data_IF_786250194233
#
_entry.id   IF_786250194233
#
_cell.length_a   1.000
_cell.length_b   1.000
_cell.length_c   1.000
_cell.angle_alpha   90.00
_cell.angle_beta   90.00
_cell.angle_gamma   90.00
#
_symmetry.space_group_name_H-M   'P 1'
#
loop_
_entity.id
_entity.type
_entity.pdbx_description
1 polymer ?
#
# COMPACT_ATOMS: atom_id res chain seq x y z
N UNK A 1 -17.73 -8.67 6.75
CA UNK A 1 -16.91 -7.62 6.49
C UNK A 1 -16.47 -7.82 7.65
N UNK A 2 -15.10 -7.16 7.73
CA UNK A 2 -14.75 -7.03 9.15
C UNK A 2 -14.95 -5.20 9.46
N UNK A 3 -15.58 -5.05 10.43
CA UNK A 3 -15.89 -4.01 11.23
C UNK A 3 -14.83 -3.11 11.69
N UNK A 4 -14.38 -2.01 11.15
CA UNK A 4 -14.84 -0.86 12.02
C UNK A 4 -13.75 0.64 11.52
N UNK A 5 -12.74 0.51 10.98
CA UNK A 5 -11.65 1.37 10.78
C UNK A 5 -11.49 1.76 9.70
N UNK A 6 -12.36 3.64 9.71
CA UNK A 6 -11.48 4.14 8.37
C UNK A 6 -10.43 4.22 8.31
N UNK A 7 -9.60 3.72 7.03
CA UNK A 7 -8.63 3.88 6.15
C UNK A 7 -8.34 5.13 5.51
N UNK A 8 -7.88 6.28 6.69
CA UNK A 8 -7.07 8.11 5.76
C UNK A 8 -6.23 7.43 5.12
N UNK A 9 -5.95 8.23 3.90
CA UNK A 9 -5.03 7.80 3.21
C UNK A 9 -4.86 9.75 2.99
N UNK A 10 -3.31 9.79 3.38
CA UNK A 10 -3.09 11.33 3.51
C UNK A 10 -2.07 11.36 2.59
N UNK A 11 -1.19 10.84 2.26
CA UNK A 11 0.44 11.03 1.51
C UNK A 11 -0.10 9.95 -0.17
N UNK A 12 0.11 10.33 -1.27
CA UNK A 12 0.03 10.00 -2.45
C UNK A 12 0.73 10.73 -2.96
N UNK A 13 2.27 10.25 -3.35
CA UNK A 13 3.22 10.13 -4.63
C UNK A 13 3.43 9.20 -5.18
N UNK A 14 4.19 9.38 -6.52
CA UNK A 14 4.67 8.35 -7.76
C UNK A 14 5.79 8.58 -8.52
N UNK A 15 6.83 7.68 -8.31
CA UNK A 15 7.86 7.92 -9.69
C UNK A 15 7.66 7.21 -10.34
N UNK A 16 7.74 7.33 -11.44
CA UNK A 16 7.51 6.54 -12.40
C UNK A 16 9.13 6.19 -13.07
N UNK A 17 9.82 5.30 -13.42
CA UNK A 17 10.99 4.84 -14.45
C UNK A 17 10.73 3.84 -15.40
N UNK A 18 12.00 3.57 -16.00
CA UNK A 18 12.14 2.47 -16.93
C UNK A 18 13.21 1.57 -16.42
N UNK A 19 12.59 0.76 -16.16
CA UNK A 19 13.96 -0.32 -15.77
C UNK A 19 14.86 -1.01 -16.87
N UNK A 20 15.45 -1.80 -16.67
CA UNK A 20 16.73 -1.78 -17.12
C UNK A 20 16.40 -3.23 -18.41
N UNK A 21 15.19 -3.73 -18.23
CA UNK A 21 14.41 -4.58 -19.21
C UNK A 21 13.40 -3.54 -20.13
N UNK A 22 13.44 -2.35 -20.02
CA UNK A 22 12.55 -1.80 -20.76
C UNK A 22 10.99 -1.46 -20.49
N UNK A 23 10.70 -1.80 -19.16
CA UNK A 23 9.66 -2.16 -18.94
C UNK A 23 9.18 -0.80 -17.85
N UNK A 24 8.10 0.07 -17.78
CA UNK A 24 7.98 1.09 -17.31
C UNK A 24 7.35 0.70 -15.66
N UNK A 25 7.88 1.14 -14.58
CA UNK A 25 7.41 0.82 -12.98
C UNK A 25 6.69 1.93 -12.83
N UNK A 26 6.17 2.09 -11.58
CA UNK A 26 5.99 3.09 -11.18
C UNK A 26 5.59 2.61 -9.65
N UNK A 27 6.31 3.34 -8.72
CA UNK A 27 6.23 2.98 -7.32
C UNK A 27 5.37 4.13 -6.55
N UNK A 28 4.19 3.40 -6.36
CA UNK A 28 3.29 4.01 -5.99
C UNK A 28 3.73 4.29 -4.04
N UNK A 29 3.73 5.49 -3.64
CA UNK A 29 3.81 5.35 -1.60
C UNK A 29 2.29 5.96 -1.54
N UNK A 30 2.10 5.48 -1.04
CA UNK A 30 0.42 5.62 0.10
C UNK A 30 0.59 5.61 1.57
N UNK A 31 0.79 7.04 2.66
CA UNK A 31 0.72 7.10 4.02
C UNK A 31 -0.83 6.94 4.26
N UNK A 32 -0.96 5.94 5.37
CA UNK A 32 -2.47 5.76 6.12
C UNK A 32 -2.21 5.80 7.43
N UNK A 33 -3.01 6.42 7.99
CA UNK A 33 -2.97 5.98 9.66
C UNK A 33 -3.83 5.21 10.13
N UNK A 34 -3.21 4.71 11.18
CA UNK A 34 -3.83 3.41 11.86
C UNK A 34 -3.28 3.34 13.21
N UNK A 35 -4.34 2.72 14.09
CA UNK A 35 -4.64 2.92 15.85
C UNK A 35 -4.43 1.83 16.12
N UNK A 36 -3.77 -0.27 15.40
CA UNK A 36 -3.54 -1.25 16.12
C UNK A 36 -1.72 -0.49 15.76
N UNK A 37 -1.37 -2.48 16.42
CA UNK A 37 0.07 -2.51 16.15
C UNK A 37 0.56 -2.99 15.00
N UNK A 38 1.55 -2.88 15.14
CA UNK A 38 2.24 -3.71 12.96
C UNK A 38 3.63 -4.73 13.67
N UNK A 39 2.62 -5.30 14.49
CA UNK A 39 3.85 -6.21 15.48
C UNK A 39 3.81 -7.51 14.95
N UNK A 40 2.85 -8.54 13.88
CA UNK A 40 2.71 -9.19 13.54
C UNK A 40 2.74 -9.92 12.12
N UNK A 41 3.75 -10.97 11.51
CA UNK A 41 3.14 -10.56 9.72
C UNK A 41 1.84 -11.10 9.28
N UNK A 42 0.82 -11.70 10.24
CA UNK A 42 -0.49 -12.05 10.12
C UNK A 42 -1.40 -10.90 9.99
N UNK A 43 -1.25 -9.94 10.81
CA UNK A 43 -1.92 -8.86 11.00
C UNK A 43 -1.10 -7.68 9.83
N UNK A 44 0.24 -7.81 9.64
CA UNK A 44 0.49 -6.62 8.58
C UNK A 44 -0.38 -7.57 7.29
N UNK A 45 -0.33 -8.31 7.07
CA UNK A 45 -0.69 -9.08 5.63
C UNK A 45 -2.19 -8.66 5.45
N UNK A 46 -3.22 -9.00 6.63
CA UNK A 46 -4.32 -8.45 6.91
C UNK A 46 -4.59 -6.44 6.49
N UNK A 47 -3.83 -5.53 7.18
CA UNK A 47 -3.48 -4.34 6.82
C UNK A 47 -3.44 -4.44 5.79
N UNK A 48 -2.22 -4.67 5.01
CA UNK A 48 -1.80 -4.15 3.68
C UNK A 48 -2.97 -4.30 2.87
N UNK A 49 -4.07 -5.79 2.72
CA UNK A 49 -5.16 -5.59 1.93
C UNK A 49 -6.31 -5.12 2.62
N UNK A 50 -6.60 -4.54 3.67
CA UNK A 50 -7.19 -3.34 3.72
C UNK A 50 -7.12 -1.79 3.48
N UNK A 51 -5.81 -1.50 3.55
CA UNK A 51 -5.24 -0.22 2.81
C UNK A 51 -5.35 -0.65 1.30
N UNK A 52 -4.65 -1.35 0.36
CA UNK A 52 -4.97 -1.50 -0.88
C UNK A 52 -6.76 -1.70 -1.29
N UNK A 53 -7.36 -2.13 -0.34
CA UNK A 53 -8.54 -2.32 -1.23
C UNK A 53 -9.36 -0.56 -1.07
N UNK A 54 -9.10 0.08 -0.19
CA UNK A 54 -9.24 1.45 0.10
C UNK A 54 -8.79 2.65 -1.18
N UNK A 55 -7.08 2.14 -1.72
CA UNK A 55 -6.92 2.88 -2.78
C UNK A 55 -6.89 2.67 -3.90
N UNK A 56 -7.58 0.99 -3.94
CA UNK A 56 -7.38 0.35 -5.39
C UNK A 56 -8.69 1.50 -6.20
N UNK A 57 -9.75 1.96 -5.89
CA UNK A 57 -10.23 3.15 -6.75
C UNK A 57 -9.25 4.09 -7.21
N UNK A 58 -8.35 4.66 -7.02
CA UNK A 58 -7.50 5.55 -7.28
C UNK A 58 -6.40 5.30 -8.24
N UNK A 59 -6.17 3.60 -8.62
CA UNK A 59 -5.66 3.11 -9.01
C UNK A 59 -6.23 3.00 -10.75
N UNK A 60 -7.86 2.68 -10.84
CA UNK A 60 -8.49 2.18 -12.09
C UNK A 60 -8.19 3.43 -13.15
N UNK A 61 -8.04 3.05 -13.91
CA UNK A 61 -7.52 3.42 -15.34
C UNK A 61 -5.86 3.92 -15.52
N UNK A 62 -5.47 3.85 -14.87
CA UNK A 62 -4.17 3.76 -14.95
C UNK A 62 -3.13 2.14 -15.39
N UNK A 63 -2.12 2.67 -16.18
CA UNK A 63 -1.41 1.08 -16.53
C UNK A 63 0.06 0.79 -15.69
N UNK A 64 -0.12 1.06 -14.09
CA UNK A 64 0.73 0.45 -13.61
C UNK A 64 1.09 -0.67 -12.98
N UNK A 65 2.30 -1.37 -12.64
CA UNK A 65 2.15 -2.55 -12.59
C UNK A 65 2.99 -2.50 -11.31
N UNK A 66 2.97 -1.74 -10.07
CA UNK A 66 3.72 -1.63 -9.10
C UNK A 66 3.11 -0.93 -7.71
N UNK A 67 2.61 -1.10 -6.93
CA UNK A 67 1.94 -0.21 -5.58
C UNK A 67 3.03 -0.43 -4.18
N UNK A 68 3.49 0.41 -3.62
CA UNK A 68 4.02 0.48 -2.33
C UNK A 68 3.22 1.33 -1.61
N UNK A 69 2.92 0.25 -0.28
CA UNK A 69 1.94 1.01 0.78
C UNK A 69 2.34 1.16 2.00
N UNK A 70 2.98 1.87 2.61
CA UNK A 70 3.40 2.51 3.84
C UNK A 70 2.59 2.82 4.99
N UNK A 71 2.21 1.97 5.76
CA UNK A 71 1.63 2.04 7.00
C UNK A 71 2.38 3.42 8.03
N UNK A 72 1.82 4.58 8.35
CA UNK A 72 2.55 5.79 9.47
C UNK A 72 1.87 5.44 10.64
N UNK A 73 1.95 4.17 11.45
CA UNK A 73 1.11 4.58 12.39
C UNK A 73 1.48 5.34 13.58
N UNK A 74 0.55 5.96 13.77
CA UNK A 74 0.96 7.51 15.03
C UNK A 74 0.95 6.95 16.31
N UNK A 75 1.87 6.92 16.89
CA UNK A 75 1.67 6.22 18.70
C UNK A 75 1.18 7.74 18.96
N UNK A 76 0.93 6.73 20.47
CA UNK A 76 0.29 7.91 21.66
C UNK A 76 1.09 9.06 22.06
N UNK A 77 2.57 8.73 21.55
CA UNK A 77 3.62 9.94 21.90
C UNK A 77 4.12 10.73 20.60
N UNK A 78 2.78 10.12 19.74
CA UNK A 78 3.74 11.14 18.01
C UNK A 78 4.67 10.48 17.24
N UNK A 79 5.40 9.54 17.52
CA UNK A 79 5.78 8.78 16.70
C UNK A 79 5.68 7.80 15.16
N UNK A 80 5.80 7.62 14.57
CA UNK A 80 5.46 7.17 13.12
C UNK A 80 6.47 5.78 12.84
N UNK A 81 6.20 4.73 12.95
CA UNK A 81 6.15 3.58 13.03
C UNK A 81 5.46 2.74 11.78
N UNK A 82 6.30 2.58 10.33
CA UNK A 82 6.06 1.93 9.27
C UNK A 82 7.07 1.08 8.80
N UNK A 83 6.21 0.01 8.03
CA UNK A 83 6.61 -1.44 7.49
C UNK A 83 5.81 -1.14 5.89
N UNK A 84 6.66 -0.95 5.01
CA UNK A 84 6.12 -0.49 3.57
C UNK A 84 5.62 -2.25 3.09
N UNK A 85 4.50 -2.53 2.65
CA UNK A 85 3.98 -3.32 1.62
C UNK A 85 3.88 -2.98 0.08
N UNK A 86 4.10 -4.32 -0.80
CA UNK A 86 4.50 -3.98 -2.18
C UNK A 86 3.46 -4.89 -3.18
N UNK A 87 2.82 -4.31 -4.10
CA UNK A 87 1.64 -5.09 -4.50
C UNK A 87 2.12 -4.92 -5.95
N UNK A 88 2.10 -6.20 -6.52
CA UNK A 88 2.49 -6.11 -8.05
C UNK A 88 0.89 -6.32 -8.83
N UNK A 89 1.33 -5.92 -9.73
CA UNK A 89 -0.11 -5.98 -11.18
C UNK A 89 0.35 -7.84 -11.96
N UNK A 90 -0.45 -8.37 -11.84
CA UNK A 90 -0.27 -9.37 -12.54
C UNK A 90 -0.30 -9.28 -14.01
N UNK A 91 -0.45 -10.32 -15.16
CA UNK A 91 -0.56 -10.47 -16.83
C UNK A 91 -2.11 -10.60 -16.73
N UNK A 92 -3.16 -10.63 -15.55
CA UNK A 92 -4.50 -11.11 -15.57
C UNK A 92 -5.38 -9.58 -15.07
N UNK A 93 -4.94 -8.40 -14.87
CA UNK A 93 -4.98 -7.26 -14.61
C UNK A 93 -5.14 -7.44 -12.79
N UNK A 94 -4.90 -8.38 -12.12
CA UNK A 94 -5.17 -8.91 -11.00
C UNK A 94 -3.59 -7.80 -9.74
N UNK A 95 -4.05 -7.68 -8.61
CA UNK A 95 -3.07 -7.41 -7.79
C UNK A 95 -2.56 -8.15 -6.81
N UNK A 96 -1.50 -8.64 -6.61
CA UNK A 96 -0.43 -9.40 -5.54
C UNK A 96 0.54 -8.96 -4.49
N UNK A 97 -0.25 -8.98 -3.60
CA UNK A 97 0.67 -8.81 -2.13
C UNK A 97 2.00 -9.47 -2.36
N UNK A 98 3.01 -8.55 -3.06
CA UNK A 98 4.66 -9.50 -2.58
C UNK A 98 4.95 -10.43 -0.87
N UNK A 99 5.70 -10.88 -1.26
CA UNK A 99 6.38 -11.12 0.09
C UNK A 99 7.64 -10.48 0.97
#
# INVERSE_FOLDING_TARGET
MPSGEQVVLFDTHGDAFTDVSGRKRHIYYVGYETSHGMDETAALRIEARRVFAAYLPQLVGLDYDTCVITPMRRTSGGDEEGRPYYFAREPDGRWSLQP
#
